data_IF_746988706052
#
_entry.id   IF_746988706052
#
_cell.length_a   1.000
_cell.length_b   1.000
_cell.length_c   1.000
_cell.angle_alpha   90.00
_cell.angle_beta   90.00
_cell.angle_gamma   90.00
#
_symmetry.space_group_name_H-M   'P 1'
#
loop_
_entity.id
_entity.type
_entity.pdbx_description
1 polymer ?
#
# COMPACT_ATOMS: atom_id res chain seq x y z
N UNK A 1 -21.46 -7.81 12.75
CA UNK A 1 -20.43 -7.92 11.42
C UNK A 1 -19.51 -8.98 10.87
N UNK A 2 -19.28 -10.09 9.87
CA UNK A 2 -18.63 -11.27 9.98
C UNK A 2 -17.29 -10.52 9.78
N UNK A 3 -16.22 -11.50 10.35
CA UNK A 3 -15.19 -10.82 10.03
C UNK A 3 -14.08 -11.63 9.09
N UNK A 4 -13.72 -11.08 8.24
CA UNK A 4 -13.00 -11.16 6.80
C UNK A 4 -11.28 -11.52 7.37
N UNK A 5 -10.63 -12.74 6.92
CA UNK A 5 -9.77 -13.11 6.74
C UNK A 5 -8.90 -12.40 5.22
N UNK A 6 -7.59 -11.93 5.55
CA UNK A 6 -7.18 -11.40 4.64
C UNK A 6 -5.95 -11.82 4.45
N UNK A 7 -5.13 -12.72 3.37
CA UNK A 7 -4.29 -13.50 3.18
C UNK A 7 -3.35 -12.64 1.87
N UNK A 8 -2.52 -12.47 1.63
CA UNK A 8 -1.18 -12.54 1.03
C UNK A 8 -0.07 -13.58 1.32
N UNK A 9 0.52 -13.51 -0.03
CA UNK A 9 1.86 -14.20 0.07
C UNK A 9 3.35 -13.68 -0.93
N UNK A 10 4.20 -13.61 -0.09
CA UNK A 10 5.36 -12.75 -0.34
C UNK A 10 6.41 -13.96 -0.84
N UNK A 11 6.59 -13.74 -2.32
CA UNK A 11 7.84 -14.81 -2.84
C UNK A 11 9.24 -13.63 -3.54
N UNK A 12 10.20 -13.80 -2.61
CA UNK A 12 11.23 -13.55 -2.86
C UNK A 12 11.75 -13.78 -4.39
N UNK A 13 12.00 -12.84 -5.40
CA UNK A 13 12.45 -12.94 -6.68
C UNK A 13 13.91 -13.23 -7.03
N UNK A 14 14.59 -12.61 -6.10
CA UNK A 14 16.11 -12.38 -6.69
C UNK A 14 16.57 -11.22 -4.80
N UNK A 15 17.46 -11.11 -4.47
CA UNK A 15 18.18 -10.51 -3.66
C UNK A 15 17.48 -9.32 -3.87
N UNK A 16 17.07 -9.12 -2.50
CA UNK A 16 16.26 -7.46 -2.09
C UNK A 16 14.71 -7.25 -3.20
N UNK A 17 14.29 -7.86 -3.60
CA UNK A 17 13.18 -8.32 -4.90
C UNK A 17 12.43 -9.24 -3.98
N UNK A 18 11.48 -8.84 -4.05
CA UNK A 18 10.10 -9.37 -3.66
C UNK A 18 8.66 -9.01 -4.30
N UNK A 19 7.34 -9.92 -4.44
CA UNK A 19 6.63 -9.92 -5.35
C UNK A 19 5.40 -10.42 -3.85
N UNK A 20 4.16 -9.21 -3.79
CA UNK A 20 3.42 -10.07 -2.97
C UNK A 20 2.13 -9.99 -3.88
N UNK A 21 1.46 -11.18 -3.06
CA UNK A 21 -0.21 -11.29 -4.25
C UNK A 21 -1.32 -11.57 -3.07
N UNK A 22 -2.54 -11.07 -3.72
CA UNK A 22 -3.63 -11.29 -2.55
C UNK A 22 -3.92 -12.37 -3.15
N UNK A 23 -5.25 -12.68 -2.23
CA UNK A 23 -5.88 -14.38 -2.73
C UNK A 23 -6.96 -14.57 -4.14
N UNK A 24 -6.70 -13.00 -4.72
CA UNK A 24 -8.04 -12.47 -5.73
C UNK A 24 -6.79 -12.30 -7.20
N UNK A 25 -5.19 -12.37 -7.24
CA UNK A 25 -4.41 -12.73 -7.61
C UNK A 25 -3.85 -11.30 -8.10
N UNK A 26 -3.92 -10.27 -7.02
CA UNK A 26 -3.37 -8.72 -7.68
C UNK A 26 -1.89 -8.78 -6.96
N UNK A 27 -0.94 -8.43 -7.64
CA UNK A 27 0.51 -8.18 -7.14
C UNK A 27 1.31 -7.23 -7.06
N UNK A 28 1.94 -6.80 -6.53
CA UNK A 28 2.60 -5.71 -5.81
C UNK A 28 4.08 -6.23 -5.83
N UNK A 29 5.21 -5.64 -6.44
CA UNK A 29 6.20 -5.87 -6.27
C UNK A 29 6.84 -4.79 -5.52
N UNK A 30 7.96 -5.13 -4.55
CA UNK A 30 8.84 -3.78 -3.79
C UNK A 30 10.12 -4.67 -3.81
N UNK A 31 11.06 -4.02 -3.13
CA UNK A 31 12.13 -4.03 -2.76
C UNK A 31 13.13 -3.72 -1.68
N UNK A 32 14.34 -3.49 -1.99
CA UNK A 32 14.68 -2.69 -0.41
C UNK A 32 15.19 -1.22 -0.84
N UNK A 33 14.93 -0.66 -2.02
CA UNK A 33 14.53 0.76 -2.39
C UNK A 33 15.89 1.32 -3.60
N UNK A 34 16.63 0.16 -3.97
CA UNK A 34 17.86 -0.02 -4.89
C UNK A 34 17.05 0.64 -6.16
N UNK A 35 15.74 0.31 -6.63
CA UNK A 35 15.11 0.72 -7.65
C UNK A 35 14.05 1.74 -7.58
N UNK A 36 12.97 1.92 -8.68
CA UNK A 36 11.98 2.58 -8.41
C UNK A 36 10.70 1.42 -7.51
N UNK A 37 10.51 0.20 -7.41
CA UNK A 37 10.12 -0.76 -6.83
C UNK A 37 9.78 0.11 -5.55
N UNK A 38 8.48 -0.22 -4.88
CA UNK A 38 8.13 0.48 -3.46
C UNK A 38 8.87 0.05 -2.48
N UNK A 39 9.89 0.09 -2.06
CA UNK A 39 10.34 -0.11 0.03
C UNK A 39 8.65 -0.51 0.76
N UNK A 40 9.02 -1.45 2.05
CA UNK A 40 8.17 -1.86 2.67
C UNK A 40 7.48 -0.50 3.63
N UNK A 41 8.38 0.15 3.86
CA UNK A 41 7.68 1.28 4.51
C UNK A 41 7.10 2.26 3.44
N UNK A 42 7.38 2.54 2.13
CA UNK A 42 6.24 3.29 1.29
C UNK A 42 5.29 2.68 1.25
N UNK A 43 5.05 0.71 1.00
CA UNK A 43 3.85 0.33 0.82
C UNK A 43 3.13 0.55 2.75
N UNK A 44 3.40 0.49 3.36
CA UNK A 44 2.60 0.99 4.46
C UNK A 44 1.99 2.55 4.49
N UNK A 45 3.32 3.44 4.29
CA UNK A 45 2.72 4.58 3.68
C UNK A 45 1.71 4.72 3.00
N UNK A 46 1.46 3.62 1.65
CA UNK A 46 0.16 3.62 0.96
C UNK A 46 -1.08 2.75 1.25
N UNK A 47 -0.56 2.28 2.48
CA UNK A 47 -2.17 1.08 2.47
C UNK A 47 -2.32 2.69 3.93
N UNK A 48 -1.65 2.98 4.30
CA UNK A 48 -2.89 4.13 5.60
C UNK A 48 -3.20 5.12 4.34
N UNK A 49 -2.65 6.05 3.76
CA UNK A 49 -3.18 6.38 2.76
C UNK A 49 -4.54 6.45 1.65
N UNK A 50 -3.92 4.76 1.56
CA UNK A 50 -5.34 4.15 1.04
C UNK A 50 -6.29 4.04 1.68
N UNK A 51 -6.46 3.73 2.96
CA UNK A 51 -8.00 3.49 3.68
C UNK A 51 -8.72 4.51 3.77
N UNK A 52 -7.54 5.74 4.30
CA UNK A 52 -8.40 7.50 4.32
C UNK A 52 -8.77 7.53 3.28
N UNK A 53 -7.58 7.62 1.95
CA UNK A 53 -8.57 7.77 0.67
C UNK A 53 -10.43 7.25 0.46
N UNK A 54 -10.08 6.24 0.47
CA UNK A 54 -11.60 4.93 0.26
C UNK A 54 -12.59 5.66 0.93
N UNK A 55 -11.71 6.06 2.67
CA UNK A 55 -13.07 6.59 3.52
C UNK A 55 -13.94 8.01 3.03
N UNK A 56 -12.78 8.97 2.72
CA UNK A 56 -12.92 9.93 1.86
C UNK A 56 -13.69 9.94 0.61
N UNK A 57 -13.26 9.03 0.08
CA UNK A 57 -14.13 8.96 -1.60
C UNK A 57 -15.60 8.45 -1.29
N UNK A 58 -15.49 7.43 -0.02
CA UNK A 58 -16.90 7.19 0.08
C UNK A 58 -17.78 8.51 0.82
N UNK A 59 -17.40 9.03 1.23
CA UNK A 59 -17.89 9.92 2.23
C UNK A 59 -18.43 11.45 0.56
N UNK A 60 -17.37 11.71 0.27
CA UNK A 60 -17.69 12.42 -1.17
C UNK A 60 -18.28 11.96 -1.99
N UNK A 61 -18.53 11.04 -2.60
CA UNK A 61 -19.24 10.43 -3.56
C UNK A 61 -20.73 10.48 -3.22
N UNK A 62 -21.14 10.49 -1.98
CA UNK A 62 -22.53 10.84 -2.10
C UNK A 62 -23.33 11.83 -1.90
N UNK A 63 -22.21 13.06 -2.22
CA UNK A 63 -22.40 14.56 -2.56
C UNK A 63 -22.48 14.75 -3.89
N UNK A 64 -21.40 14.15 -5.00
CA UNK A 64 -21.54 14.70 -6.07
C UNK A 64 -19.90 14.35 -6.03
N UNK A 65 -19.16 12.91 -7.11
CA UNK A 65 -17.93 12.58 -7.45
C UNK A 65 -17.16 13.36 -7.61
N UNK A 66 -15.73 13.01 -7.26
CA UNK A 66 -14.92 14.19 -7.56
C UNK A 66 -14.35 13.63 -8.83
N UNK A 67 -13.84 15.07 -9.54
CA UNK A 67 -13.23 14.33 -10.81
C UNK A 67 -11.63 14.35 -10.44
N UNK A 68 -11.10 14.69 -9.63
CA UNK A 68 -10.05 14.47 -9.33
C UNK A 68 -9.48 14.05 -8.23
N UNK A 69 -8.74 13.22 -7.21
CA UNK A 69 -8.77 13.15 -6.16
C UNK A 69 -7.31 12.76 -6.02
N UNK A 70 -5.77 13.64 -4.98
CA UNK A 70 -4.66 13.24 -4.62
C UNK A 70 -4.40 13.27 -3.40
N UNK A 71 -3.57 12.67 -2.99
CA UNK A 71 -3.47 12.32 -1.03
C UNK A 71 -1.79 12.31 -1.28
N UNK A 72 -1.12 12.87 -0.10
CA UNK A 72 0.52 12.58 -0.22
C UNK A 72 0.41 11.99 1.53
N UNK A 73 1.24 11.17 1.70
CA UNK A 73 1.78 10.84 2.70
C UNK A 73 2.86 10.26 2.85
N UNK A 74 3.79 10.97 3.80
CA UNK A 74 4.62 11.06 4.60
C UNK A 74 5.31 10.18 5.94
N UNK A 75 6.36 9.74 5.80
CA UNK A 75 7.21 9.13 7.14
C UNK A 75 8.50 9.09 7.23
N UNK A 76 9.35 9.12 8.01
CA UNK A 76 10.26 9.10 8.22
C UNK A 76 10.71 7.44 9.27
N UNK A 77 11.38 6.74 8.83
CA UNK A 77 12.57 5.58 9.17
C UNK A 77 13.68 5.76 10.07
N UNK A 78 13.80 5.70 10.67
CA UNK A 78 15.20 6.04 11.59
C UNK A 78 15.66 4.64 11.22
N UNK A 79 17.17 5.03 10.57
CA UNK A 79 18.28 4.07 10.27
C UNK A 79 19.16 3.76 11.55
N UNK A 80 19.12 4.78 12.39
CA UNK A 80 19.84 4.28 13.63
C UNK A 80 19.33 3.14 14.26
N UNK A 81 18.30 2.23 13.82
CA UNK A 81 17.82 1.99 15.24
C UNK A 81 17.64 0.46 14.43
N UNK A 82 18.47 -0.01 13.73
CA UNK A 82 18.57 -1.66 13.25
C UNK A 82 19.36 -1.95 14.19
#
# INVERSE_FOLDING_TARGET
MPSATKKISLVRRSEGHYTATNARGGQIRFGSGQDAEFTPVELLLAAIGGCSSIDVDTVTSRRGEPTQFTVSVSGTKRSDEE
#
